data_IF_495983639275
#
_entry.id   IF_495983639275
#
_cell.length_a   1.000
_cell.length_b   1.000
_cell.length_c   1.000
_cell.angle_alpha   90.00
_cell.angle_beta   90.00
_cell.angle_gamma   90.00
#
_symmetry.space_group_name_H-M   'P 1'
#
loop_
_entity.id
_entity.type
_entity.pdbx_description
1 polymer ?
#
# COMPACT_ATOMS: atom_id res chain seq x y z
N UNK A 1 -22.24 -12.80 -10.71
CA UNK A 1 -22.34 -12.02 -9.03
C UNK A 1 -21.44 -12.26 -8.22
N UNK A 2 -20.83 -13.29 -8.12
CA UNK A 2 -19.81 -13.49 -7.44
C UNK A 2 -18.65 -12.87 -7.79
N UNK A 3 -18.11 -13.19 -9.16
CA UNK A 3 -17.05 -12.59 -9.40
C UNK A 3 -16.51 -10.53 -8.95
N UNK A 4 -17.77 -10.27 -9.30
CA UNK A 4 -18.24 -8.63 -8.46
C UNK A 4 -17.90 -8.38 -7.28
N UNK A 5 -18.40 -9.72 -6.65
CA UNK A 5 -18.29 -9.71 -5.15
C UNK A 5 -16.93 -9.67 -4.34
N UNK A 6 -16.00 -10.61 -5.15
CA UNK A 6 -14.33 -11.14 -5.11
C UNK A 6 -13.84 -9.73 -5.44
N UNK A 7 -14.05 -9.35 -6.74
CA UNK A 7 -13.31 -8.31 -7.28
C UNK A 7 -13.45 -7.01 -6.38
N UNK A 8 -14.74 -6.30 -6.07
CA UNK A 8 -15.17 -5.36 -4.20
C UNK A 8 -14.18 -5.84 -3.29
N UNK A 9 -14.30 -6.96 -3.20
CA UNK A 9 -13.49 -7.68 -1.99
C UNK A 9 -11.72 -6.91 -1.91
N UNK A 10 -11.21 -7.59 -3.10
CA UNK A 10 -9.76 -7.39 -3.20
C UNK A 10 -9.76 -5.71 -3.29
N UNK A 11 -10.19 -4.86 -3.98
CA UNK A 11 -10.77 -3.36 -3.61
C UNK A 11 -10.66 -2.77 -1.79
N UNK A 12 -10.90 -3.25 -0.99
CA UNK A 12 -11.69 -3.45 0.30
C UNK A 12 -9.99 -3.63 1.27
N UNK A 13 -9.31 -4.58 0.47
CA UNK A 13 -7.65 -5.29 0.82
C UNK A 13 -6.83 -4.54 0.59
N UNK A 14 -6.95 -3.58 -0.98
CA UNK A 14 -6.09 -2.92 -1.31
C UNK A 14 -6.62 -1.50 -0.42
N UNK A 15 -7.43 -1.18 -0.35
CA UNK A 15 -7.54 0.04 0.66
C UNK A 15 -7.22 -0.32 1.95
N UNK A 16 -7.39 -0.99 2.63
CA UNK A 16 -6.60 -1.52 4.00
C UNK A 16 -5.06 -1.43 3.56
N UNK A 17 -4.80 -2.20 2.91
CA UNK A 17 -2.91 -1.97 3.10
C UNK A 17 -2.70 -0.60 2.32
N UNK A 18 -3.40 0.51 2.08
CA UNK A 18 -2.80 1.34 1.73
C UNK A 18 -3.34 2.49 2.93
N UNK A 19 -4.27 1.85 3.49
CA UNK A 19 -4.28 2.64 5.27
C UNK A 19 -3.60 2.41 5.88
N UNK A 20 -3.40 1.22 5.89
CA UNK A 20 -2.12 0.44 7.06
C UNK A 20 -0.59 1.27 6.71
N UNK A 21 -0.26 1.45 5.18
CA UNK A 21 0.72 1.98 5.50
C UNK A 21 0.94 3.57 5.87
N UNK A 22 -0.10 4.34 5.58
CA UNK A 22 -0.03 5.45 5.65
C UNK A 22 -0.28 5.98 7.80
N UNK A 23 -1.15 4.87 8.09
CA UNK A 23 -1.22 4.61 9.86
C UNK A 23 0.11 4.09 10.46
N UNK A 24 0.91 3.37 9.59
CA UNK A 24 2.29 2.70 10.55
C UNK A 24 3.03 3.85 10.38
N UNK A 25 3.29 4.48 8.94
CA UNK A 25 4.11 5.50 8.92
C UNK A 25 3.98 6.99 10.23
N UNK A 26 2.59 6.80 10.33
CA UNK A 26 2.73 7.77 11.48
C UNK A 26 3.04 7.72 12.56
N UNK A 27 2.46 5.88 12.82
CA UNK A 27 2.68 5.40 14.33
C UNK A 27 4.38 4.78 14.43
N UNK A 28 5.06 5.01 13.60
CA UNK A 28 6.72 4.70 13.28
C UNK A 28 7.37 6.71 13.80
N UNK A 29 6.48 7.83 13.28
CA UNK A 29 7.17 8.57 13.67
C UNK A 29 6.74 9.32 15.04
N UNK A 30 5.58 8.61 15.47
CA UNK A 30 4.78 8.99 17.05
C UNK A 30 5.96 8.06 17.87
N UNK A 31 6.25 7.12 17.62
CA UNK A 31 7.66 6.49 18.81
C UNK A 31 6.58 5.29 18.71
N UNK A 32 5.37 4.85 18.55
CA UNK A 32 4.41 3.85 19.21
C UNK A 32 4.75 2.17 18.78
N UNK A 33 5.31 2.90 17.06
CA UNK A 33 5.31 1.13 16.30
C UNK A 33 6.64 0.40 17.34
N UNK A 34 7.47 0.96 17.64
CA UNK A 34 9.02 0.16 17.79
C UNK A 34 8.10 -0.26 19.55
N UNK A 35 7.18 0.00 20.32
CA UNK A 35 6.48 -0.57 21.72
C UNK A 35 5.91 -1.97 21.22
N UNK A 36 4.99 -2.15 20.30
CA UNK A 36 4.55 -3.09 19.35
C UNK A 36 5.46 -3.61 18.46
N UNK A 37 6.44 -4.70 18.67
CA UNK A 37 7.07 -5.62 17.68
C UNK A 37 6.67 -6.37 17.19
N UNK A 38 5.44 -7.20 17.22
CA UNK A 38 4.52 -7.21 16.12
C UNK A 38 3.94 -6.52 15.47
N UNK A 39 3.42 -5.67 15.68
CA UNK A 39 3.36 -4.98 14.23
C UNK A 39 4.16 -3.90 13.52
N UNK A 40 5.22 -3.77 14.49
CA UNK A 40 6.28 -3.02 13.52
C UNK A 40 6.75 -4.17 12.37
N UNK A 41 7.04 -5.43 12.38
CA UNK A 41 7.58 -6.81 12.23
C UNK A 41 5.82 -6.80 10.51
N UNK A 42 5.42 -6.67 11.14
CA UNK A 42 3.95 -7.16 10.34
C UNK A 42 3.71 -5.67 9.02
N UNK A 43 4.04 -4.76 9.45
CA UNK A 43 3.99 -3.36 8.87
C UNK A 43 5.65 -3.65 7.93
N UNK A 44 6.90 -3.67 8.16
CA UNK A 44 7.78 -4.02 7.29
C UNK A 44 7.94 -5.02 6.46
N UNK A 45 7.24 -6.23 6.92
CA UNK A 45 6.72 -7.55 6.21
C UNK A 45 5.73 -6.86 4.54
N UNK A 46 4.94 -6.51 4.86
CA UNK A 46 4.09 -5.63 4.19
C UNK A 46 4.42 -4.66 2.97
N UNK A 47 5.24 -3.81 3.86
CA UNK A 47 5.71 -2.94 2.89
C UNK A 47 6.98 -3.71 1.78
N UNK A 48 7.87 -4.58 2.35
CA UNK A 48 8.78 -5.65 1.84
C UNK A 48 7.98 -6.52 0.47
N UNK A 49 7.19 -6.76 1.05
CA UNK A 49 5.85 -7.47 -0.08
C UNK A 49 5.42 -6.64 -0.87
N UNK A 50 4.87 -5.82 -0.46
CA UNK A 50 4.57 -4.62 -1.50
C UNK A 50 5.06 -3.83 -2.53
N UNK A 51 6.43 -3.63 -1.58
CA UNK A 51 7.02 -2.94 -2.90
C UNK A 51 7.93 -4.29 -3.86
N UNK A 52 8.64 -4.98 -3.18
CA UNK A 52 9.28 -5.93 -3.74
C UNK A 52 8.24 -6.64 -5.01
N UNK A 53 7.14 -6.78 -4.87
CA UNK A 53 6.09 -7.26 -6.00
C UNK A 53 6.09 -6.13 -7.19
N UNK A 54 6.23 -5.10 -6.51
CA UNK A 54 5.93 -3.58 -7.22
C UNK A 54 7.43 -3.75 -7.96
N UNK A 55 8.58 -3.99 -7.65
CA UNK A 55 9.78 -3.69 -8.23
C UNK A 55 9.80 -4.82 -9.39
N UNK A 56 9.43 -6.26 -9.24
CA UNK A 56 9.80 -6.93 -10.21
C UNK A 56 8.67 -7.39 -11.12
N UNK A 57 7.45 -6.74 -10.89
CA UNK A 57 6.33 -6.33 -11.73
C UNK A 57 5.91 -5.41 -12.15
N UNK A 58 5.95 -4.29 -12.00
CA UNK A 58 5.65 -2.72 -12.05
C UNK A 58 4.45 -2.92 -11.84
N UNK A 59 3.27 -3.54 -11.35
CA UNK A 59 2.26 -3.42 -10.55
C UNK A 59 1.95 -4.03 -9.49
N UNK A 60 0.94 -3.79 -8.48
CA UNK A 60 0.40 -4.19 -7.71
C UNK A 60 -0.22 -5.89 -7.50
N UNK A 61 -0.05 -6.87 -6.72
CA UNK A 61 -0.54 -7.88 -7.41
C UNK A 61 -2.12 -8.05 -7.33
N UNK A 62 -2.34 -7.60 -5.89
CA UNK A 62 -4.01 -7.20 -6.06
C UNK A 62 -4.77 -6.40 -7.16
N UNK A 63 -4.00 -5.10 -7.94
CA UNK A 63 -4.73 -4.75 -8.93
C UNK A 63 -4.72 -6.05 -10.46
N UNK A 64 -3.77 -6.71 -10.39
CA UNK A 64 -3.59 -7.77 -11.59
C UNK A 64 -5.26 -8.68 -11.35
N UNK A 65 -5.12 -9.49 -9.94
CA UNK A 65 -5.95 -9.72 -9.42
C UNK A 65 -7.77 -9.51 -9.62
N UNK A 66 -8.03 -8.04 -8.82
CA UNK A 66 -9.07 -7.24 -9.50
C UNK A 66 -9.36 -7.20 -10.92
N UNK A 67 -8.17 -6.49 -12.00
CA UNK A 67 -8.40 -6.61 -13.29
C UNK A 67 -9.20 -8.40 -13.78
N UNK A 68 -8.25 -9.45 -13.61
CA UNK A 68 -8.77 -10.74 -13.72
C UNK A 68 -9.78 -11.27 -12.90
N UNK A 69 -10.60 -10.83 -12.15
CA UNK A 69 -11.87 -11.06 -11.46
C UNK A 69 -12.95 -10.49 -12.21
N UNK A 70 -12.83 -8.90 -12.64
CA UNK A 70 -13.27 -7.97 -13.51
C UNK A 70 -13.27 -8.59 -15.09
N UNK A 71 -12.37 -8.81 -15.27
CA UNK A 71 -12.58 -9.56 -16.59
C UNK A 71 -13.83 -10.74 -16.82
N UNK A 72 -13.51 -11.55 -15.68
CA UNK A 72 -14.49 -12.66 -15.61
C UNK A 72 -16.04 -12.00 -15.36
N UNK A 73 -16.47 -10.89 -14.65
CA UNK A 73 -17.43 -10.21 -14.55
C UNK A 73 -18.20 -9.74 -15.64
N UNK A 74 -17.32 -8.64 -16.12
CA UNK A 74 -17.79 -7.69 -17.22
C UNK A 74 -16.55 -6.98 -17.48
N UNK A 75 -15.95 -7.03 -18.40
CA UNK A 75 -14.53 -7.42 -19.31
C UNK A 75 -14.27 -5.42 -19.57
N UNK A 76 -15.32 -4.86 -19.52
CA UNK A 76 -15.49 -3.63 -19.70
C UNK A 76 -15.47 -2.81 -18.58
N UNK A 77 -15.39 -3.24 -17.32
CA UNK A 77 -15.00 -2.62 -15.73
C UNK A 77 -13.60 -2.79 -15.84
N UNK A 78 -12.58 -3.66 -16.55
CA UNK A 78 -11.36 -3.64 -16.46
C UNK A 78 -10.54 -2.12 -16.72
N UNK A 79 -9.76 -2.28 -16.30
CA UNK A 79 -8.79 -1.04 -16.56
C UNK A 79 -7.28 -1.11 -16.71
N UNK A 80 -6.83 0.00 -17.45
CA UNK A 80 -5.29 -0.14 -17.69
C UNK A 80 -4.05 0.48 -16.85
N UNK A 81 -4.87 1.33 -15.86
CA UNK A 81 -4.32 2.17 -14.59
C UNK A 81 -3.79 1.53 -13.31
N UNK A 82 -2.85 1.69 -12.62
CA UNK A 82 -3.02 1.21 -11.31
C UNK A 82 -4.21 1.72 -10.56
N UNK A 83 -4.73 0.35 -9.47
CA UNK A 83 -6.00 0.67 -8.63
C UNK A 83 -6.26 2.01 -8.07
N UNK A 84 -5.35 2.49 -7.49
CA UNK A 84 -5.01 4.07 -6.81
C UNK A 84 -5.32 5.19 -7.65
N UNK A 85 -4.60 5.21 -8.61
CA UNK A 85 -5.24 6.11 -9.51
C UNK A 85 -6.59 5.63 -10.37
N UNK A 86 -7.17 4.37 -10.90
CA UNK A 86 -8.61 4.47 -10.97
C UNK A 86 -9.43 5.10 -10.55
N UNK A 87 -9.24 4.53 -9.06
CA UNK A 87 -10.10 4.97 -7.69
C UNK A 87 -10.57 6.30 -7.34
N UNK A 88 -9.08 7.18 -7.42
CA UNK A 88 -9.27 8.47 -6.87
C UNK A 88 -9.53 8.90 -8.16
N UNK A 89 -9.22 8.68 -9.20
CA UNK A 89 -9.85 9.34 -11.05
C UNK A 89 -10.87 9.48 -10.37
N UNK A 90 -11.68 8.25 -9.95
CA UNK A 90 -13.46 8.09 -10.21
C UNK A 90 -13.64 9.34 -9.08
N UNK A 91 -13.29 9.30 -8.06
CA UNK A 91 -13.66 10.36 -6.71
C UNK A 91 -13.35 11.84 -7.35
N UNK A 92 -12.92 12.27 -8.56
CA UNK A 92 -12.92 13.39 -8.99
C UNK A 92 -11.15 13.96 -8.55
N UNK A 93 -10.34 13.27 -8.07
CA UNK A 93 -9.16 12.96 -8.15
C UNK A 93 -8.39 12.93 -9.48
N UNK A 94 -7.50 13.44 -10.20
CA UNK A 94 -6.56 13.12 -11.25
C UNK A 94 -5.63 12.87 -10.75
N UNK A 95 -5.41 11.68 -10.71
CA UNK A 95 -3.70 10.91 -10.14
C UNK A 95 -3.19 10.54 -11.10
N UNK A 96 -2.16 10.34 -12.10
CA UNK A 96 -1.47 9.80 -12.73
C UNK A 96 -0.59 8.80 -11.34
N UNK A 97 -0.45 7.20 -12.26
CA UNK A 97 0.66 6.09 -11.35
C UNK A 97 1.98 6.33 -11.44
N UNK A 98 2.35 7.56 -12.15
CA UNK A 98 3.75 8.07 -11.26
C UNK A 98 3.62 8.98 -10.30
N UNK A 99 2.47 9.82 -10.25
CA UNK A 99 2.60 10.21 -8.72
C UNK A 99 2.06 9.76 -7.84
N UNK A 100 1.06 8.31 -7.83
CA UNK A 100 0.90 7.33 -6.59
C UNK A 100 2.07 6.83 -6.48
N UNK A 101 3.08 6.33 -7.21
CA UNK A 101 4.18 5.80 -6.82
C UNK A 101 5.56 6.69 -6.29
N UNK A 102 5.63 7.74 -6.68
CA UNK A 102 6.46 8.72 -6.01
C UNK A 102 5.76 9.02 -4.63
N UNK A 103 4.73 9.11 -4.44
CA UNK A 103 4.14 9.37 -3.15
C UNK A 103 4.07 7.82 -2.04
N UNK A 104 3.58 7.22 -2.59
CA UNK A 104 4.37 5.88 -2.43
C UNK A 104 6.28 5.83 -1.44
N UNK A 105 6.70 5.51 -2.57
CA UNK A 105 8.45 6.22 -2.12
C UNK A 105 8.45 6.92 -1.41
N UNK A 106 7.99 8.21 -1.40
CA UNK A 106 8.14 8.82 -0.06
C UNK A 106 8.02 8.79 1.14
N UNK A 107 6.85 7.89 1.05
CA UNK A 107 6.43 7.30 2.55
C UNK A 107 7.24 6.14 3.14
N UNK A 108 7.77 5.51 1.53
CA UNK A 108 8.50 4.40 2.18
C UNK A 108 9.67 4.79 2.82
N UNK A 109 10.18 5.53 2.05
CA UNK A 109 11.70 6.96 3.08
C UNK A 109 11.41 7.43 4.06
N UNK A 110 10.41 7.69 4.51
CA UNK A 110 9.49 8.49 5.78
C UNK A 110 9.77 7.15 6.82
N UNK A 111 9.40 5.96 6.21
CA UNK A 111 9.15 5.22 7.34
C UNK A 111 10.56 4.99 7.53
N UNK A 112 11.60 4.47 7.03
CA UNK A 112 12.71 4.24 6.93
C UNK A 112 13.75 4.79 7.78
N UNK A 113 13.35 6.38 8.08
CA UNK A 113 14.31 7.28 8.13
C UNK A 113 13.94 7.61 9.72
N UNK A 114 12.28 7.39 9.82
CA UNK A 114 11.47 7.59 11.19
C UNK A 114 11.95 5.82 11.77
N UNK A 115 12.18 5.12 11.62
CA UNK A 115 12.74 4.09 12.19
C UNK A 115 13.70 4.04 12.91
N UNK A 116 14.68 4.67 11.67
CA UNK A 116 16.21 4.77 12.21
C UNK A 116 16.44 5.54 13.02
N UNK A 117 16.18 6.71 13.01
CA UNK A 117 15.60 7.67 14.20
C UNK A 117 15.54 7.40 15.69
N UNK A 118 14.64 6.64 15.79
CA UNK A 118 14.28 5.88 16.96
C UNK A 118 15.10 4.64 17.43
N UNK A 119 15.56 3.58 16.21
CA UNK A 119 16.47 2.70 16.85
C UNK A 119 17.92 3.64 17.50
N UNK A 120 18.49 4.36 16.96
CA UNK A 120 19.55 5.23 17.12
C UNK A 120 19.29 5.78 18.63
N UNK A 121 17.76 6.49 18.71
CA UNK A 121 17.89 7.53 19.95
C UNK A 121 17.81 6.87 21.28
N UNK A 122 17.06 4.95 21.17
CA UNK A 122 16.80 4.18 22.15
C UNK A 122 18.69 3.90 22.62
N UNK A 123 19.07 3.34 21.23
CA UNK A 123 20.50 3.34 21.84
C UNK A 123 21.72 4.11 22.51
N UNK A 124 21.46 5.07 22.23
CA UNK A 124 21.64 6.78 22.80
C UNK A 124 21.33 6.66 24.10
N UNK A 125 20.36 6.27 24.66
CA UNK A 125 19.59 6.03 26.15
C UNK A 125 19.50 4.95 26.65
N UNK A 126 20.37 4.03 26.43
CA UNK A 126 20.51 2.49 27.17
C UNK A 126 21.66 2.49 27.80
#
# INVERSE_FOLDING_TARGET
MLCHWLANLVVLVHALLVIGFLVGVILIWAGRLHRWRQLEIAFWVLMGLGWGFFLIWRDCPLTLMENYLRAQAEPSSTYATGCISYYLTRMGISMTDYWVNRIGLMLLMLAVVGSLFWHLHERRHA
#
